data_IF_603947203558
#
_entry.id   IF_603947203558
#
_cell.length_a   1.000
_cell.length_b   1.000
_cell.length_c   1.000
_cell.angle_alpha   90.00
_cell.angle_beta   90.00
_cell.angle_gamma   90.00
#
_symmetry.space_group_name_H-M   'P 1'
#
loop_
_entity.id
_entity.type
_entity.pdbx_description
1 polymer ?
#
# COMPACT_ATOMS: atom_id res chain seq x y z
N UNK A 1 -97.52 1.00 34.97
CA UNK A 1 -96.46 1.50 33.95
C UNK A 1 -95.64 0.43 33.70
N UNK A 2 -95.55 -0.21 32.40
CA UNK A 2 -93.80 -0.68 32.19
C UNK A 2 -93.12 0.40 31.76
N UNK A 3 -92.12 0.35 31.92
CA UNK A 3 -90.34 1.46 31.18
C UNK A 3 -89.89 0.79 30.44
N UNK A 4 -89.72 0.76 29.23
CA UNK A 4 -89.33 0.73 28.62
C UNK A 4 -87.67 1.22 28.38
N UNK A 5 -86.65 0.37 29.06
CA UNK A 5 -85.24 1.16 28.79
C UNK A 5 -84.63 0.60 27.47
N UNK A 6 -84.36 1.77 26.52
CA UNK A 6 -83.64 1.75 25.43
C UNK A 6 -82.17 1.86 25.42
N UNK A 7 -81.72 0.83 25.62
CA UNK A 7 -80.18 0.95 25.54
C UNK A 7 -79.60 1.08 24.30
N UNK A 8 -78.95 2.49 23.96
CA UNK A 8 -78.21 2.70 22.96
C UNK A 8 -77.10 2.58 22.76
N UNK A 9 -76.63 1.76 21.84
CA UNK A 9 -75.18 1.20 21.57
C UNK A 9 -74.23 2.37 21.08
N UNK A 10 -73.14 2.68 22.03
CA UNK A 10 -72.01 3.90 22.05
C UNK A 10 -71.40 3.22 20.56
N UNK A 11 -72.08 4.06 19.23
CA UNK A 11 -71.43 4.38 18.42
C UNK A 11 -69.80 4.68 18.10
N UNK A 12 -69.19 5.20 19.09
CA UNK A 12 -68.09 5.89 19.05
C UNK A 12 -66.77 5.14 19.93
N UNK A 13 -67.33 3.78 19.98
CA UNK A 13 -65.78 2.88 20.49
C UNK A 13 -65.58 1.94 19.27
N UNK A 14 -66.53 1.40 18.27
CA UNK A 14 -66.55 1.04 17.04
C UNK A 14 -65.58 1.84 16.00
N UNK A 15 -65.73 2.66 15.74
CA UNK A 15 -64.93 3.44 15.11
C UNK A 15 -63.48 3.69 15.32
N UNK A 16 -63.25 3.57 16.51
CA UNK A 16 -62.03 3.87 17.05
C UNK A 16 -60.85 2.37 16.62
N UNK A 17 -61.47 1.43 16.85
CA UNK A 17 -61.21 -0.24 16.91
C UNK A 17 -60.76 -0.55 15.31
N UNK A 18 -61.73 0.01 14.24
CA UNK A 18 -61.74 -0.42 13.06
C UNK A 18 -60.59 0.97 12.58
N UNK A 19 -60.01 2.07 13.50
CA UNK A 19 -58.93 3.01 12.87
C UNK A 19 -57.53 2.07 13.02
N UNK A 20 -57.70 1.95 14.08
CA UNK A 20 -56.90 1.07 14.96
C UNK A 20 -56.05 -0.06 14.01
N UNK A 21 -56.41 -1.21 13.81
CA UNK A 21 -56.67 -2.09 13.44
C UNK A 21 -56.35 -2.15 11.80
N UNK A 22 -56.47 -0.83 11.53
CA UNK A 22 -56.19 -0.18 9.66
C UNK A 22 -54.54 0.11 9.92
N UNK A 23 -54.78 0.60 10.73
CA UNK A 23 -53.17 1.21 10.76
C UNK A 23 -52.03 0.61 11.11
N UNK A 24 -52.44 -0.30 12.14
CA UNK A 24 -51.28 -1.43 12.51
C UNK A 24 -50.99 -3.23 10.93
N UNK A 25 -52.26 -2.86 10.25
CA UNK A 25 -52.12 -3.61 9.17
C UNK A 25 -51.62 -3.33 7.73
N UNK A 26 -51.46 -1.65 7.77
CA UNK A 26 -50.81 -0.93 6.63
C UNK A 26 -49.00 -0.86 7.41
N UNK A 27 -48.99 -0.53 8.06
CA UNK A 27 -47.65 -0.48 9.02
C UNK A 27 -47.02 -2.03 8.74
N UNK A 28 -47.74 -3.16 8.87
CA UNK A 28 -47.01 -4.57 8.60
C UNK A 28 -47.03 -4.89 6.94
N UNK A 29 -47.52 -4.65 6.34
CA UNK A 29 -47.38 -4.32 4.68
C UNK A 29 -46.11 -3.73 4.16
N UNK A 30 -45.66 -2.49 5.16
CA UNK A 30 -44.64 -1.93 4.90
C UNK A 30 -43.57 -2.77 5.07
N UNK A 31 -43.27 -2.87 6.44
CA UNK A 31 -42.41 -3.70 7.35
C UNK A 31 -41.66 -4.78 5.98
N UNK A 32 -43.17 -5.58 5.37
CA UNK A 32 -42.99 -6.90 5.12
C UNK A 32 -42.02 -6.73 3.54
N UNK A 33 -42.47 -5.23 3.10
CA UNK A 33 -42.11 -5.18 1.31
C UNK A 33 -40.94 -4.30 1.65
N UNK A 34 -40.34 -3.75 2.73
CA UNK A 34 -38.78 -3.55 3.19
C UNK A 34 -38.23 -4.61 3.05
N UNK A 35 -38.35 -5.51 4.06
CA UNK A 35 -37.98 -7.08 4.18
C UNK A 35 -37.40 -7.62 3.03
N UNK A 36 -38.68 -7.80 1.85
CA UNK A 36 -38.02 -8.48 0.50
C UNK A 36 -37.39 -7.31 0.09
N UNK A 37 -37.19 -5.93 -0.46
CA UNK A 37 -36.32 -5.21 -0.45
C UNK A 37 -34.73 -5.57 -0.10
N UNK A 38 -34.95 -6.20 1.36
CA UNK A 38 -33.50 -5.90 1.75
C UNK A 38 -32.59 -7.18 1.23
N UNK A 39 -33.73 -8.25 1.65
CA UNK A 39 -33.49 -9.76 1.19
C UNK A 39 -32.56 -9.73 0.14
N UNK A 40 -33.33 -8.83 -1.41
CA UNK A 40 -33.39 -8.55 -2.56
C UNK A 40 -31.42 -7.85 -2.42
N UNK A 41 -31.40 -7.04 -1.74
CA UNK A 41 -30.40 -5.99 -1.64
C UNK A 41 -28.94 -6.38 -0.91
N UNK A 42 -29.18 -7.38 -0.24
CA UNK A 42 -28.15 -8.45 0.49
C UNK A 42 -27.74 -9.24 -0.71
N UNK A 43 -28.51 -10.18 -1.07
CA UNK A 43 -28.57 -11.07 -2.04
C UNK A 43 -27.52 -10.48 -3.05
N UNK A 44 -27.82 -9.72 -3.80
CA UNK A 44 -27.22 -8.72 -4.81
C UNK A 44 -25.71 -8.41 -4.56
N UNK A 45 -25.32 -7.66 -3.11
CA UNK A 45 -24.62 -7.44 -2.50
C UNK A 45 -23.65 -8.90 -2.73
N UNK A 46 -24.11 -9.75 -1.93
CA UNK A 46 -23.37 -11.16 -1.75
C UNK A 46 -22.55 -12.01 -3.23
N UNK A 47 -23.33 -11.46 -4.19
CA UNK A 47 -23.11 -12.11 -5.96
C UNK A 47 -21.68 -11.44 -5.73
N UNK A 48 -22.06 -9.91 -5.72
CA UNK A 48 -21.12 -8.93 -6.09
C UNK A 48 -19.84 -8.97 -5.58
N UNK A 49 -19.59 -9.22 -4.32
CA UNK A 49 -18.84 -9.62 -3.26
C UNK A 49 -17.88 -11.01 -4.09
N UNK A 50 -18.74 -12.02 -4.42
CA UNK A 50 -18.38 -13.15 -5.05
C UNK A 50 -17.54 -13.17 -5.80
N UNK A 51 -18.27 -12.62 -7.12
CA UNK A 51 -17.43 -12.01 -8.34
C UNK A 51 -16.55 -11.39 -8.60
N UNK A 52 -16.71 -9.72 -7.63
CA UNK A 52 -15.08 -9.27 -7.24
C UNK A 52 -13.88 -10.62 -6.70
N UNK A 53 -14.37 -10.84 -5.82
CA UNK A 53 -12.94 -12.09 -5.14
C UNK A 53 -12.43 -12.98 -6.18
N UNK A 54 -13.33 -13.52 -7.16
CA UNK A 54 -12.86 -14.35 -8.63
C UNK A 54 -11.83 -13.82 -9.69
N UNK A 55 -12.67 -12.19 -9.40
CA UNK A 55 -11.64 -10.86 -10.20
C UNK A 55 -10.37 -11.09 -9.78
N UNK A 56 -10.14 -10.94 -8.27
CA UNK A 56 -8.79 -10.60 -7.52
C UNK A 56 -7.85 -11.84 -7.59
N UNK A 57 -8.78 -13.47 -7.52
CA UNK A 57 -8.15 -14.20 -7.63
C UNK A 57 -6.99 -14.51 -9.46
N UNK A 58 -8.39 -14.53 -10.19
CA UNK A 58 -7.26 -14.07 -11.88
C UNK A 58 -6.14 -13.17 -11.16
N UNK A 59 -6.23 -12.30 -11.27
CA UNK A 59 -5.65 -11.03 -11.23
C UNK A 59 -4.14 -11.62 -10.22
N UNK A 60 -4.39 -11.57 -9.09
CA UNK A 60 -3.03 -12.70 -8.26
C UNK A 60 -2.69 -13.85 -8.78
N UNK A 61 -3.25 -14.62 -9.75
CA UNK A 61 -2.51 -15.56 -10.13
C UNK A 61 -1.69 -15.37 -11.55
N UNK A 62 -2.02 -14.28 -12.16
CA UNK A 62 -0.82 -13.66 -13.10
C UNK A 62 -0.04 -12.73 -12.29
N UNK A 63 -0.19 -12.17 -11.51
CA UNK A 63 1.18 -11.17 -11.09
C UNK A 63 1.89 -12.51 -10.30
N UNK A 64 1.35 -13.79 -9.68
CA UNK A 64 2.13 -14.56 -9.00
C UNK A 64 3.00 -15.15 -10.29
N UNK A 65 2.77 -15.44 -11.61
CA UNK A 65 3.25 -15.85 -12.69
C UNK A 65 4.43 -15.06 -13.20
N UNK A 66 3.90 -13.50 -13.45
CA UNK A 66 5.18 -12.99 -13.25
C UNK A 66 5.97 -12.33 -12.45
N UNK A 67 6.13 -12.79 -11.09
CA UNK A 67 7.33 -12.51 -10.32
C UNK A 67 7.86 -13.86 -10.41
N UNK A 68 7.39 -14.93 -10.69
CA UNK A 68 8.32 -16.40 -10.76
C UNK A 68 8.96 -15.73 -11.96
N UNK A 69 8.54 -15.13 -13.08
CA UNK A 69 9.51 -14.90 -14.58
C UNK A 69 10.30 -14.02 -14.09
N UNK A 70 10.24 -13.27 -13.20
CA UNK A 70 11.24 -11.71 -12.69
C UNK A 70 12.03 -12.40 -12.01
N UNK A 71 12.27 -13.37 -11.23
CA UNK A 71 13.04 -14.11 -10.30
C UNK A 71 13.70 -14.75 -11.29
N UNK A 72 13.39 -15.63 -12.31
CA UNK A 72 14.11 -16.55 -12.96
C UNK A 72 15.40 -15.20 -13.84
N UNK A 73 14.36 -14.11 -14.49
CA UNK A 73 15.58 -13.36 -15.08
C UNK A 73 16.52 -12.50 -14.35
N UNK A 74 16.10 -12.33 -12.94
CA UNK A 74 17.08 -11.71 -11.95
C UNK A 74 18.78 -12.64 -11.85
N UNK A 75 18.06 -14.28 -11.55
CA UNK A 75 19.02 -15.02 -11.47
C UNK A 75 20.20 -14.66 -12.93
N UNK A 76 19.43 -15.24 -14.11
CA UNK A 76 20.38 -15.11 -15.08
C UNK A 76 21.40 -13.60 -15.36
N UNK A 77 20.51 -12.55 -14.72
CA UNK A 77 21.21 -11.37 -14.90
C UNK A 77 22.62 -11.36 -13.79
N UNK A 78 22.21 -12.37 -12.61
CA UNK A 78 23.53 -12.08 -11.49
C UNK A 78 24.61 -13.10 -12.14
N UNK A 79 24.27 -13.89 -12.73
CA UNK A 79 25.36 -15.11 -13.19
C UNK A 79 26.27 -14.24 -14.47
N UNK A 80 25.41 -13.37 -14.97
CA UNK A 80 26.14 -12.72 -16.34
C UNK A 80 26.80 -11.72 -16.27
N UNK A 81 26.75 -10.69 -14.60
CA UNK A 81 27.03 -9.81 -14.07
C UNK A 81 28.48 -10.29 -13.73
N UNK A 82 28.85 -11.66 -12.85
CA UNK A 82 29.69 -12.94 -12.80
C UNK A 82 30.89 -12.98 -13.65
N UNK A 83 30.07 -13.44 -14.61
CA UNK A 83 31.27 -13.95 -15.76
C UNK A 83 31.66 -12.53 -16.87
N UNK A 84 30.95 -11.31 -16.62
CA UNK A 84 31.60 -9.87 -17.43
C UNK A 84 32.53 -9.66 -16.48
N UNK A 85 32.57 -9.98 -14.98
CA UNK A 85 33.18 -9.50 -13.94
C UNK A 85 34.74 -10.22 -14.28
N UNK A 86 34.59 -11.72 -14.39
CA UNK A 86 35.82 -12.39 -14.60
C UNK A 86 36.59 -12.47 -16.21
N UNK A 87 35.60 -11.63 -17.65
CA UNK A 87 36.38 -11.45 -18.70
C UNK A 87 37.26 -10.08 -18.48
N UNK A 88 36.53 -8.91 -17.20
CA UNK A 88 36.99 -7.99 -16.92
C UNK A 88 38.20 -7.95 -16.68
N UNK A 89 38.61 -9.06 -15.38
CA UNK A 89 39.88 -9.43 -14.67
C UNK A 89 40.94 -10.05 -15.87
N UNK A 90 40.05 -10.89 -16.95
CA UNK A 90 41.19 -11.61 -17.63
C UNK A 90 41.54 -10.82 -18.61
N UNK A 91 41.31 -9.48 -19.01
CA UNK A 91 41.59 -8.52 -20.30
C UNK A 91 42.31 -7.51 -19.22
N UNK A 92 42.46 -7.26 -17.92
CA UNK A 92 43.34 -6.74 -17.13
C UNK A 92 44.59 -7.40 -17.38
N UNK A 93 44.82 -8.63 -17.17
CA UNK A 93 46.07 -9.12 -16.75
C UNK A 93 46.52 -9.67 -18.78
N UNK A 94 45.48 -9.71 -19.68
CA UNK A 94 46.14 -9.65 -21.47
C UNK A 94 47.01 -8.72 -21.16
N UNK A 95 45.99 -6.93 -20.89
CA UNK A 95 46.82 -5.72 -21.46
C UNK A 95 48.05 -5.58 -20.53
N UNK A 96 48.30 -6.04 -18.89
CA UNK A 96 49.22 -5.99 -18.67
C UNK A 96 50.39 -6.80 -19.26
N UNK A 97 50.17 -8.14 -19.35
CA UNK A 97 51.22 -8.78 -19.96
C UNK A 97 51.37 -8.38 -21.83
N UNK A 98 50.94 -7.50 -22.35
CA UNK A 98 51.37 -7.30 -23.41
C UNK A 98 52.05 -6.15 -23.11
N UNK A 99 51.63 -4.93 -22.41
CA UNK A 99 53.00 -4.09 -21.70
C UNK A 99 54.17 -4.59 -21.34
N UNK A 100 54.51 -5.86 -20.93
CA UNK A 100 55.52 -6.31 -20.43
C UNK A 100 56.21 -6.98 -21.48
N UNK A 101 55.30 -7.79 -22.61
CA UNK A 101 56.40 -8.05 -24.25
C UNK A 101 56.73 -6.76 -24.48
N UNK A 102 56.00 -5.75 -24.60
CA UNK A 102 56.71 -4.55 -25.60
C UNK A 102 57.77 -4.11 -25.17
N UNK A 103 57.63 -3.98 -23.69
CA UNK A 103 59.31 -3.53 -23.08
C UNK A 103 60.15 -4.40 -22.88
N UNK A 104 60.20 -5.99 -23.09
CA UNK A 104 61.00 -6.97 -22.86
C UNK A 104 61.70 -6.65 -24.72
N UNK A 105 61.01 -6.55 -25.43
CA UNK A 105 61.35 -6.60 -27.19
C UNK A 105 61.53 -5.57 -27.79
N UNK A 106 61.92 -4.38 -26.83
CA UNK A 106 62.38 -3.17 -27.28
C UNK A 106 64.39 -3.27 -26.32
N UNK A 107 64.10 -3.93 -25.43
CA UNK A 107 65.11 -4.25 -24.78
C UNK A 107 66.48 -5.31 -25.27
N UNK A 108 65.81 -6.44 -26.07
CA UNK A 108 66.25 -7.32 -27.09
C UNK A 108 66.66 -7.02 -28.79
N UNK A 109 65.82 -5.77 -28.78
CA UNK A 109 66.25 -5.93 -30.08
C UNK A 109 66.41 -4.27 -31.09
N UNK A 110 67.08 -3.46 -30.32
CA UNK A 110 67.92 -2.23 -29.93
C UNK A 110 69.21 -2.20 -30.10
N UNK A 111 70.02 -3.42 -31.06
CA UNK A 111 71.57 -3.04 -31.71
C UNK A 111 70.76 -2.17 -32.81
N UNK A 112 71.18 -1.04 -33.23
CA UNK A 112 71.08 -0.91 -34.76
C UNK A 112 69.37 0.14 -35.00
N UNK A 113 69.14 1.18 -35.31
CA UNK A 113 69.34 2.45 -36.79
C UNK A 113 68.44 3.21 -36.08
N UNK A 114 68.53 4.30 -36.11
CA UNK A 114 67.89 5.55 -37.01
C UNK A 114 66.06 5.76 -37.47
N UNK A 115 66.09 7.26 -37.05
CA UNK A 115 65.16 8.38 -36.94
C UNK A 115 63.75 7.40 -37.56
N UNK A 116 63.09 8.77 -36.48
CA UNK A 116 61.58 8.93 -37.50
C UNK A 116 60.59 10.01 -36.03
N UNK A 117 60.32 11.12 -36.88
CA UNK A 117 59.80 12.04 -36.41
C UNK A 117 58.62 11.98 -34.76
N UNK A 118 58.30 13.19 -34.48
CA UNK A 118 57.35 13.64 -33.84
C UNK A 118 55.74 13.50 -33.58
N UNK A 119 55.06 12.37 -32.82
CA UNK A 119 53.92 12.62 -32.12
C UNK A 119 52.96 13.58 -33.17
N UNK A 120 51.99 12.42 -33.44
CA UNK A 120 50.46 13.08 -33.51
C UNK A 120 49.73 11.91 -33.52
N UNK A 121 49.04 11.95 -32.14
CA UNK A 121 47.74 11.18 -31.81
C UNK A 121 47.09 12.31 -31.28
N UNK A 122 45.95 12.66 -32.30
CA UNK A 122 45.06 13.11 -32.09
C UNK A 122 43.81 12.16 -31.49
N UNK A 123 43.94 11.92 -30.08
CA UNK A 123 43.00 11.79 -28.81
C UNK A 123 41.82 12.29 -29.33
N UNK A 124 40.51 11.88 -30.38
CA UNK A 124 39.37 13.16 -30.61
C UNK A 124 38.37 12.42 -29.02
N UNK A 125 37.90 13.60 -28.34
CA UNK A 125 36.97 13.43 -28.01
C UNK A 125 35.81 13.29 -27.97
N UNK A 126 35.48 12.58 -27.36
CA UNK A 126 33.46 12.18 -27.52
C UNK A 126 33.27 12.02 -25.65
N UNK A 127 32.91 13.22 -25.32
CA UNK A 127 32.19 13.35 -24.32
C UNK A 127 31.25 12.66 -24.47
N UNK A 128 30.22 11.19 -23.62
CA UNK A 128 29.28 11.10 -24.05
C UNK A 128 28.14 11.38 -22.75
N UNK A 129 27.52 12.49 -23.18
CA UNK A 129 26.44 12.82 -22.26
C UNK A 129 25.74 11.60 -21.95
N UNK A 130 25.69 11.48 -20.87
CA UNK A 130 24.68 10.40 -19.88
C UNK A 130 23.25 11.39 -20.05
N UNK A 131 22.58 11.71 -20.44
CA UNK A 131 21.00 11.92 -20.25
C UNK A 131 20.62 10.65 -19.62
N UNK A 132 20.20 10.57 -18.33
CA UNK A 132 19.33 9.54 -18.01
C UNK A 132 17.57 9.83 -18.76
N UNK A 133 17.08 9.02 -19.05
CA UNK A 133 15.71 8.90 -19.69
C UNK A 133 14.93 8.94 -17.95
N UNK A 134 14.27 9.65 -17.85
CA UNK A 134 13.41 10.05 -16.49
C UNK A 134 12.13 9.70 -17.59
N UNK A 135 11.61 7.89 -17.00
CA UNK A 135 9.96 7.77 -17.52
C UNK A 135 9.37 8.19 -16.98
N UNK A 136 8.27 8.75 -17.82
CA UNK A 136 7.07 9.06 -17.09
C UNK A 136 6.10 8.43 -16.86
N UNK A 137 5.91 8.34 -15.38
CA UNK A 137 5.05 7.35 -14.63
C UNK A 137 3.38 8.43 -14.95
N UNK A 138 2.29 7.25 -15.66
CA UNK A 138 1.28 7.39 -16.23
C UNK A 138 0.31 8.07 -15.47
N UNK A 139 0.16 9.44 -15.61
CA UNK A 139 -0.80 10.35 -14.92
C UNK A 139 -2.04 10.25 -14.98
N UNK A 140 -2.40 9.20 -15.76
CA UNK A 140 -4.02 8.44 -15.86
C UNK A 140 -4.23 7.46 -14.56
N UNK A 141 -3.35 6.48 -14.17
CA UNK A 141 -3.48 6.15 -12.85
C UNK A 141 -3.77 6.76 -11.63
N UNK A 142 -3.26 7.51 -11.59
CA UNK A 142 -2.93 8.57 -10.02
C UNK A 142 -4.20 9.06 -10.31
N UNK A 143 -4.57 10.04 -11.04
CA UNK A 143 -6.25 10.14 -10.92
C UNK A 143 -7.78 9.78 -11.01
N UNK A 144 -7.37 8.30 -11.39
CA UNK A 144 -8.35 7.25 -11.51
C UNK A 144 -8.16 6.71 -9.76
N UNK A 145 -7.12 6.88 -9.03
CA UNK A 145 -7.07 6.27 -7.81
C UNK A 145 -7.60 7.69 -6.95
N UNK A 146 -7.12 8.96 -7.38
CA UNK A 146 -7.60 9.87 -6.26
C UNK A 146 -9.37 10.11 -6.66
N UNK A 147 -9.96 10.11 -8.11
CA UNK A 147 -11.67 9.55 -8.14
C UNK A 147 -11.92 8.72 -7.09
N UNK A 148 -11.34 7.50 -7.53
CA UNK A 148 -11.89 6.35 -6.48
C UNK A 148 -12.35 6.74 -5.16
N UNK A 149 -10.95 7.35 -4.63
CA UNK A 149 -11.06 7.54 -2.89
C UNK A 149 -11.81 8.94 -2.92
N UNK A 150 -12.05 10.42 -3.38
CA UNK A 150 -12.77 11.34 -3.25
C UNK A 150 -14.20 10.40 -3.53
N UNK A 151 -14.63 9.33 -4.16
CA UNK A 151 -15.70 8.84 -4.19
C UNK A 151 -16.51 8.17 -3.33
N UNK A 152 -15.54 7.82 -2.39
CA UNK A 152 -15.79 6.54 -1.28
C UNK A 152 -15.79 7.68 -0.52
N UNK A 153 -14.81 8.80 -0.05
CA UNK A 153 -15.26 9.79 1.10
C UNK A 153 -16.62 10.22 1.07
N UNK A 154 -16.93 10.53 -0.31
CA UNK A 154 -18.24 11.42 -0.38
C UNK A 154 -19.52 10.02 0.21
N UNK A 155 -19.22 9.17 0.21
CA UNK A 155 -20.58 7.89 0.60
C UNK A 155 -20.48 7.67 1.70
N UNK A 156 -19.59 8.07 2.54
CA UNK A 156 -19.46 7.68 4.39
C UNK A 156 -19.81 9.52 4.71
N UNK A 157 -19.82 10.53 4.45
CA UNK A 157 -20.17 12.09 5.15
C UNK A 157 -21.59 11.86 4.78
N UNK A 158 -23.19 11.06 4.17
CA UNK A 158 -23.84 11.07 4.18
C UNK A 158 -24.54 10.09 5.46
N UNK A 159 -23.96 9.35 6.31
CA UNK A 159 -24.17 8.41 7.26
C UNK A 159 -24.11 9.32 8.40
N UNK A 160 -25.16 9.84 9.22
CA UNK A 160 -24.86 10.20 10.59
C UNK A 160 -24.75 8.25 11.29
N UNK A 161 -23.52 8.15 11.93
CA UNK A 161 -23.72 6.92 12.61
C UNK A 161 -24.61 7.24 14.02
N UNK A 162 -25.94 6.01 13.85
CA UNK A 162 -26.41 6.64 15.33
C UNK A 162 -26.16 6.03 16.42
N UNK A 163 -25.66 7.03 17.30
CA UNK A 163 -25.05 7.14 18.54
C UNK A 163 -26.27 6.70 19.49
N UNK A 164 -25.85 5.03 19.71
CA UNK A 164 -26.26 4.63 20.82
C UNK A 164 -26.51 3.05 20.93
N UNK A 165 -25.85 2.22 21.13
CA UNK A 165 -25.97 1.44 22.31
C UNK A 165 -24.87 1.22 23.19
N UNK A 166 -24.85 2.09 24.46
CA UNK A 166 -24.32 1.68 26.07
C UNK A 166 -23.37 0.56 25.61
N UNK A 167 -22.14 0.69 26.24
CA UNK A 167 -21.61 0.09 27.21
C UNK A 167 -22.34 -0.35 28.48
N UNK A 168 -22.33 -1.71 28.51
CA UNK A 168 -22.46 -2.88 29.64
C UNK A 168 -22.02 -3.77 29.26
N UNK A 169 -20.93 -4.13 30.78
CA UNK A 169 -20.40 -4.92 31.12
C UNK A 169 -19.63 -6.42 30.63
N UNK A 170 -18.64 -6.16 29.66
CA UNK A 170 -17.74 -7.31 29.64
C UNK A 170 -17.00 -7.88 31.26
N UNK A 171 -17.50 -9.02 31.56
CA UNK A 171 -16.94 -9.72 32.62
C UNK A 171 -15.63 -10.10 32.37
N UNK A 172 -14.81 -9.11 33.44
CA UNK A 172 -13.19 -9.73 33.90
C UNK A 172 -13.22 -10.69 34.03
N UNK A 173 -13.01 -11.65 33.23
CA UNK A 173 -12.51 -13.24 33.45
C UNK A 173 -11.18 -13.51 33.56
N UNK A 174 -10.42 -13.33 34.81
CA UNK A 174 -9.03 -13.53 34.61
C UNK A 174 -8.36 -14.29 33.51
N UNK A 175 -7.18 -14.29 33.38
CA UNK A 175 -6.18 -15.15 33.28
C UNK A 175 -6.55 -16.63 32.69
N UNK A 176 -6.07 -16.98 31.76
CA UNK A 176 -5.32 -18.48 30.74
C UNK A 176 -6.56 -19.40 30.18
N UNK A 177 -7.56 -18.78 29.91
CA UNK A 177 -8.67 -19.77 28.77
C UNK A 177 -7.53 -20.11 27.48
N UNK A 178 -7.27 -21.63 27.39
CA UNK A 178 -7.09 -22.00 26.01
C UNK A 178 -7.93 -21.64 25.32
N UNK A 179 -7.80 -20.83 24.32
CA UNK A 179 -8.80 -20.51 23.11
C UNK A 179 -7.77 -21.60 22.00
N UNK A 180 -8.69 -22.47 21.69
CA UNK A 180 -8.70 -23.88 20.77
C UNK A 180 -8.01 -22.78 19.78
N UNK A 181 -6.82 -23.19 19.24
CA UNK A 181 -6.10 -22.49 18.11
C UNK A 181 -7.26 -22.71 16.91
N UNK A 182 -7.36 -21.83 16.02
CA UNK A 182 -8.53 -22.06 14.50
C UNK A 182 -9.92 -21.50 15.37
N UNK A 183 -10.15 -21.18 16.53
CA UNK A 183 -11.53 -21.14 16.63
C UNK A 183 -11.57 -19.85 16.43
N UNK A 184 -12.95 -19.26 15.65
CA UNK A 184 -13.59 -17.99 15.38
C UNK A 184 -12.84 -16.85 16.80
N UNK A 185 -13.25 -16.92 18.19
CA UNK A 185 -12.81 -16.22 18.62
C UNK A 185 -11.32 -16.22 18.88
N UNK A 186 -10.43 -16.70 18.86
CA UNK A 186 -8.91 -16.63 18.85
C UNK A 186 -8.62 -15.65 17.62
N UNK A 187 -9.60 -15.89 16.05
CA UNK A 187 -8.55 -15.57 15.42
C UNK A 187 -9.77 -13.96 15.23
N UNK A 188 -10.64 -13.80 15.91
CA UNK A 188 -11.16 -12.40 16.23
C UNK A 188 -9.83 -11.82 17.46
N UNK A 189 -9.47 -12.35 17.99
CA UNK A 189 -8.45 -11.68 19.31
C UNK A 189 -7.20 -11.52 18.37
N UNK A 190 -6.78 -12.35 17.33
CA UNK A 190 -5.57 -11.85 16.73
C UNK A 190 -5.49 -10.80 16.00
N UNK A 191 -7.03 -10.67 14.94
CA UNK A 191 -7.09 -8.83 14.65
C UNK A 191 -7.25 -8.13 15.66
N UNK A 192 -8.03 -7.96 16.60
CA UNK A 192 -7.92 -7.11 17.30
C UNK A 192 -6.27 -6.46 17.95
N UNK A 193 -5.13 -7.30 18.13
CA UNK A 193 -4.77 -7.44 18.47
C UNK A 193 -3.00 -7.07 17.16
N UNK A 194 -3.71 -7.15 16.11
CA UNK A 194 -3.06 -6.47 14.88
C UNK A 194 -3.37 -5.31 14.54
N UNK A 195 -4.75 -4.91 14.69
CA UNK A 195 -4.77 -3.50 15.18
C UNK A 195 -4.32 -2.87 15.71
N UNK A 196 -4.62 -3.02 16.89
CA UNK A 196 -3.82 -2.45 18.23
C UNK A 196 -2.44 -2.24 17.81
N UNK A 197 -1.92 -2.94 17.38
CA UNK A 197 -0.57 -3.04 17.09
C UNK A 197 0.27 -2.08 15.76
N UNK A 198 -0.77 -2.30 14.94
CA UNK A 198 -0.70 -1.68 13.46
C UNK A 198 -1.18 0.03 14.12
N UNK A 199 -1.99 0.46 15.22
CA UNK A 199 -2.40 1.38 15.71
C UNK A 199 -1.07 2.31 16.28
N UNK A 200 -0.60 1.29 16.65
CA UNK A 200 0.89 1.76 17.26
C UNK A 200 1.93 2.22 17.08
N UNK A 201 2.19 1.39 15.94
CA UNK A 201 2.99 1.64 14.71
C UNK A 201 2.84 2.89 13.84
N UNK A 202 1.60 3.13 13.86
CA UNK A 202 1.63 4.37 12.91
C UNK A 202 1.22 5.57 13.99
N UNK A 203 1.37 5.27 14.79
CA UNK A 203 1.46 6.72 15.77
C UNK A 203 2.79 6.83 16.17
N UNK A 204 3.81 5.72 16.22
CA UNK A 204 5.07 6.09 16.05
C UNK A 204 5.65 6.87 14.70
N UNK A 205 5.48 5.86 13.76
CA UNK A 205 5.69 6.99 12.40
C UNK A 205 5.38 8.13 12.28
N UNK A 206 4.16 8.49 12.75
CA UNK A 206 3.55 10.38 13.14
C UNK A 206 4.50 10.70 13.82
N UNK A 207 4.57 10.13 14.67
CA UNK A 207 5.76 11.15 16.00
C UNK A 207 7.40 11.38 15.32
N UNK A 208 7.57 10.50 14.55
CA UNK A 208 8.91 10.33 13.94
C UNK A 208 9.37 11.50 12.88
N UNK A 209 7.86 11.39 11.96
CA UNK A 209 8.19 12.18 10.87
C UNK A 209 7.76 13.99 11.37
N UNK A 210 7.11 13.95 12.34
CA UNK A 210 6.34 15.12 13.46
C UNK A 210 8.18 15.76 13.36
N UNK A 211 8.90 15.25 14.50
CA UNK A 211 9.96 15.41 15.03
C UNK A 211 11.05 15.43 13.99
N UNK A 212 11.26 14.78 12.99
CA UNK A 212 11.81 14.90 11.52
C UNK A 212 11.76 16.39 10.87
N UNK A 213 10.40 16.74 10.59
CA UNK A 213 9.90 17.90 9.86
C UNK A 213 10.77 19.32 10.86
N UNK A 214 10.67 18.96 12.28
CA UNK A 214 10.89 19.64 12.83
C UNK A 214 12.30 20.17 13.04
N UNK A 215 13.38 18.78 12.77
CA UNK A 215 14.75 19.39 12.38
C UNK A 215 14.92 19.59 11.03
N UNK A 216 14.23 19.49 10.43
CA UNK A 216 14.47 20.28 9.31
C UNK A 216 14.54 21.51 8.93
N UNK A 217 13.20 22.22 9.83
CA UNK A 217 12.95 23.39 9.76
C UNK A 217 14.16 24.19 10.39
N UNK A 218 14.66 23.59 11.77
CA UNK A 218 15.84 24.18 12.63
C UNK A 218 17.20 23.71 11.76
N UNK A 219 17.21 22.93 11.11
CA UNK A 219 18.67 23.05 10.51
C UNK A 219 18.42 23.72 9.79
N UNK A 220 17.43 23.80 8.58
CA UNK A 220 17.40 25.07 7.57
C UNK A 220 17.81 26.23 7.94
N UNK A 221 16.86 26.74 8.93
CA UNK A 221 16.49 27.81 9.81
C UNK A 221 18.05 28.24 10.30
N UNK A 222 18.94 27.35 11.20
CA UNK A 222 20.21 27.62 12.06
C UNK A 222 21.16 27.91 10.91
N UNK A 223 21.19 27.56 9.40
CA UNK A 223 22.32 27.26 8.55
C UNK A 223 22.08 28.11 7.17
N UNK A 224 20.81 28.42 7.63
CA UNK A 224 20.50 29.42 6.21
C UNK A 224 20.60 28.41 5.42
N UNK A 225 20.30 27.34 5.32
CA UNK A 225 20.03 26.67 3.90
C UNK A 225 18.99 26.06 3.59
N UNK A 226 19.03 25.41 2.20
CA UNK A 226 17.70 24.68 1.68
C UNK A 226 16.86 23.88 2.39
N UNK A 227 15.77 23.59 3.05
CA UNK A 227 14.79 22.33 2.99
C UNK A 227 15.86 21.32 2.40
N UNK A 228 15.89 21.17 1.29
CA UNK A 228 16.00 20.02 0.28
C UNK A 228 17.91 19.43 1.32
N UNK A 229 18.22 20.46 1.52
CA UNK A 229 19.56 20.48 1.62
C UNK A 229 20.36 20.33 3.40
N UNK A 230 18.65 20.50 4.06
CA UNK A 230 18.98 20.10 5.42
C UNK A 230 18.59 18.34 5.34
N UNK A 231 17.36 18.33 4.80
CA UNK A 231 17.05 16.69 4.58
C UNK A 231 17.93 15.74 4.36
N UNK A 232 18.92 16.36 3.14
CA UNK A 232 20.12 15.41 2.90
C UNK A 232 21.17 15.29 3.99
N UNK A 233 21.59 16.20 5.02
CA UNK A 233 22.21 15.99 5.97
C UNK A 233 22.08 15.36 7.40
N UNK A 234 20.45 15.49 7.60
CA UNK A 234 19.65 14.26 8.31
C UNK A 234 19.80 13.00 7.79
N UNK A 235 19.85 12.63 6.74
CA UNK A 235 20.04 11.30 5.81
C UNK A 235 20.88 10.82 6.32
N UNK A 236 22.50 11.68 5.55
CA UNK A 236 23.34 11.02 6.49
C UNK A 236 23.81 10.84 7.87
N UNK A 237 23.48 11.88 8.54
CA UNK A 237 23.54 11.61 9.95
C UNK A 237 22.62 10.34 10.57
N UNK A 238 21.57 10.28 9.76
CA UNK A 238 21.21 8.72 10.40
C UNK A 238 21.33 7.92 10.06
N UNK A 239 22.00 7.24 8.75
CA UNK A 239 22.90 6.39 8.24
C UNK A 239 24.14 6.25 8.52
N UNK A 240 25.13 7.52 8.78
CA UNK A 240 26.39 7.43 9.96
C UNK A 240 25.66 6.82 11.72
N UNK A 241 24.62 6.67 12.00
CA UNK A 241 24.45 6.15 12.98
C UNK A 241 24.13 5.14 13.08
N UNK A 242 23.48 4.37 11.67
CA UNK A 242 23.09 2.85 11.79
C UNK A 242 24.33 2.14 11.66
N UNK A 243 25.65 2.89 11.31
CA UNK A 243 26.63 1.90 11.42
C UNK A 243 27.58 1.92 12.38
N UNK A 244 27.38 2.08 13.49
CA UNK A 244 27.63 2.82 14.88
C UNK A 244 27.54 1.18 15.56
#
# INVERSE_FOLDING_TARGET
MRVLIKIIPNRTLLGREHKLLNIDVGKFAEIESEKVELKTRIAELLRQAVEESKRRDVKNAKLRARIKELEKNKTVTTKLESENAEFRDRITKVEQRQMQNDNVTKVTNSSNNSNNSSSNFNSMDKEMDISLPEEPIPEKVEQDLICELLEFIRCHDSTSLPNSISSKHIPDVPVDANLTPGSVPYLARLFDKAEKTGQKEKLRWYYYSEEYEKKVVTLSSENNISNQMARTQIYDEMELNRNR
#
